data_IF_884434649695
#
_entry.id   IF_884434649695
#
_cell.length_a   1.000
_cell.length_b   1.000
_cell.length_c   1.000
_cell.angle_alpha   90.00
_cell.angle_beta   90.00
_cell.angle_gamma   90.00
#
_symmetry.space_group_name_H-M   'P 1'
#
loop_
_entity.id
_entity.type
_entity.pdbx_description
1 polymer ?
#
# COMPACT_ATOMS: atom_id res chain seq x y z
N UNK A 1 -27.43 20.04 -13.05
CA UNK A 1 -25.93 18.79 -12.83
C UNK A 1 -25.28 19.38 -11.34
N UNK A 2 -25.92 18.90 -9.88
CA UNK A 2 -25.86 19.37 -8.61
C UNK A 2 -24.28 18.97 -8.82
N UNK A 3 -23.47 19.83 -8.42
CA UNK A 3 -21.91 19.39 -8.62
C UNK A 3 -21.42 19.25 -6.70
N UNK A 4 -21.20 18.12 -6.63
CA UNK A 4 -21.18 17.04 -5.16
C UNK A 4 -20.09 17.87 -4.99
N UNK A 5 -19.64 18.50 -3.93
CA UNK A 5 -18.17 19.24 -3.18
C UNK A 5 -17.16 17.94 -2.46
N UNK A 6 -16.21 18.04 -3.16
CA UNK A 6 -15.32 17.20 -2.92
C UNK A 6 -14.88 17.00 -1.68
N UNK A 7 -15.04 15.70 -1.01
CA UNK A 7 -14.39 15.09 0.24
C UNK A 7 -12.78 16.54 1.04
N UNK A 8 -11.91 16.35 -0.06
CA UNK A 8 -10.81 16.67 -0.24
C UNK A 8 -10.54 17.76 -1.47
N UNK A 9 -9.90 18.56 -0.83
CA UNK A 9 -9.25 19.44 -2.48
C UNK A 9 -8.42 18.64 -3.39
N UNK A 10 -8.01 18.51 -4.11
CA UNK A 10 -7.22 18.09 -5.61
C UNK A 10 -5.61 18.43 -5.09
N UNK A 11 -5.21 19.90 -4.12
CA UNK A 11 -4.05 19.84 -4.13
C UNK A 11 -3.75 19.07 -3.03
N UNK A 12 -4.64 18.55 -1.60
CA UNK A 12 -4.36 17.86 -0.82
C UNK A 12 -3.96 16.25 -1.14
N UNK A 13 -4.77 16.09 -2.24
CA UNK A 13 -5.04 14.66 -2.01
C UNK A 13 -3.18 14.29 -3.29
N UNK A 14 -2.78 15.51 -3.79
CA UNK A 14 -1.41 15.40 -4.38
C UNK A 14 -0.38 15.42 -3.47
N UNK A 15 -0.73 16.15 -2.62
CA UNK A 15 -0.11 16.25 -0.83
C UNK A 15 0.01 14.91 -0.31
N UNK A 16 -1.23 14.21 -0.06
CA UNK A 16 -1.33 12.79 0.37
C UNK A 16 -0.53 11.89 -0.25
N UNK A 17 -0.70 11.56 -1.52
CA UNK A 17 0.44 10.91 -1.98
C UNK A 17 1.64 10.96 -2.29
N UNK A 18 2.41 12.16 -2.16
CA UNK A 18 3.81 12.57 -2.35
C UNK A 18 4.27 12.15 -0.76
N UNK A 19 2.98 12.48 0.31
CA UNK A 19 3.74 11.92 1.84
C UNK A 19 3.46 10.28 2.10
N UNK A 20 2.57 9.68 1.19
CA UNK A 20 2.99 8.33 0.65
C UNK A 20 3.92 7.78 0.25
N UNK A 21 4.48 8.39 -1.05
CA UNK A 21 5.74 8.20 -1.43
C UNK A 21 6.55 8.22 -0.35
N UNK A 22 6.79 9.49 0.01
CA UNK A 22 7.48 9.27 1.04
C UNK A 22 8.05 8.37 2.43
N UNK A 23 6.93 8.29 2.98
CA UNK A 23 6.99 7.03 3.89
C UNK A 23 7.44 6.08 3.01
N UNK A 24 6.66 5.61 2.14
CA UNK A 24 7.73 4.31 1.81
C UNK A 24 9.08 4.54 1.29
N UNK A 25 9.81 5.32 1.04
CA UNK A 25 10.85 5.21 0.39
C UNK A 25 11.83 5.38 1.57
N UNK A 26 11.21 6.21 2.80
CA UNK A 26 12.18 6.11 4.23
C UNK A 26 12.11 5.28 5.04
N UNK A 27 10.89 4.25 4.66
CA UNK A 27 10.08 2.97 5.59
C UNK A 27 11.63 1.87 4.81
N UNK A 28 11.46 1.83 3.59
CA UNK A 28 12.51 0.74 2.72
C UNK A 28 13.89 1.29 3.24
N UNK A 29 14.58 2.37 2.72
CA UNK A 29 15.64 3.11 2.96
C UNK A 29 16.23 2.58 4.61
N UNK A 30 15.68 2.87 5.44
CA UNK A 30 15.94 3.04 6.98
C UNK A 30 15.68 1.57 7.43
N UNK A 31 14.79 0.65 6.72
CA UNK A 31 14.97 -0.85 6.81
C UNK A 31 16.06 -1.26 6.30
N UNK A 32 16.82 -1.19 5.14
CA UNK A 32 17.81 -1.68 4.69
C UNK A 32 18.94 -1.25 4.69
N UNK A 33 19.14 -0.11 5.53
CA UNK A 33 20.83 0.77 6.12
C UNK A 33 20.28 0.72 7.45
N UNK A 34 19.49 0.67 8.03
CA UNK A 34 19.77 0.18 9.38
C UNK A 34 19.41 -1.17 10.20
N UNK A 35 18.12 -1.36 9.81
CA UNK A 35 17.52 -2.77 10.72
C UNK A 35 18.16 -4.07 9.97
N UNK A 36 18.29 -4.31 8.78
CA UNK A 36 18.27 -4.95 8.32
C UNK A 36 19.74 -5.53 8.57
N UNK A 37 20.92 -5.01 8.83
CA UNK A 37 22.64 -4.91 8.77
C UNK A 37 22.19 -5.38 10.81
N UNK A 38 21.69 -5.10 11.65
CA UNK A 38 21.77 -4.90 12.90
C UNK A 38 20.80 -6.77 13.10
N UNK A 39 19.93 -7.03 12.25
CA UNK A 39 18.59 -7.81 13.08
C UNK A 39 18.99 -9.16 11.89
N UNK A 40 19.70 -9.12 11.19
CA UNK A 40 19.69 -10.35 10.04
C UNK A 40 20.59 -11.52 9.76
N UNK A 41 21.26 -11.82 11.21
CA UNK A 41 21.43 -13.02 11.57
C UNK A 41 20.69 -13.50 12.59
N UNK A 42 19.56 -12.52 13.12
CA UNK A 42 18.57 -13.45 13.55
C UNK A 42 17.32 -14.45 13.24
N UNK A 43 17.43 -15.59 13.49
CA UNK A 43 16.35 -16.38 12.42
C UNK A 43 15.02 -15.57 11.97
N UNK A 44 14.05 -15.34 12.68
CA UNK A 44 13.36 -14.91 13.03
C UNK A 44 12.95 -13.20 12.47
N UNK A 45 14.00 -12.64 13.19
CA UNK A 45 14.09 -10.92 13.07
C UNK A 45 14.25 -10.56 11.83
N UNK A 46 15.26 -11.22 11.49
CA UNK A 46 15.86 -11.21 9.88
C UNK A 46 14.84 -11.84 8.45
N UNK A 47 13.94 -12.57 8.99
CA UNK A 47 13.13 -12.91 7.86
C UNK A 47 12.01 -11.52 8.01
N UNK A 48 11.46 -11.36 9.23
CA UNK A 48 10.56 -9.82 9.12
C UNK A 48 11.15 -9.15 8.73
N UNK A 49 12.32 -8.34 9.11
CA UNK A 49 13.08 -7.31 8.21
C UNK A 49 13.32 -7.21 7.38
N UNK A 50 13.62 -8.69 6.61
CA UNK A 50 13.58 -8.62 5.21
C UNK A 50 12.62 -8.51 4.32
N UNK A 51 11.71 -8.75 5.04
CA UNK A 51 10.55 -9.22 4.20
C UNK A 51 9.34 -7.94 4.47
N UNK A 52 9.70 -7.08 5.02
CA UNK A 52 9.48 -5.63 5.66
C UNK A 52 9.20 -5.11 4.26
N UNK A 53 10.15 -4.75 3.62
CA UNK A 53 10.10 -3.51 2.33
C UNK A 53 9.03 -4.22 1.48
N UNK A 54 9.12 -5.19 1.13
CA UNK A 54 8.01 -5.71 0.55
C UNK A 54 6.18 -5.47 0.72
N UNK A 55 6.14 -5.94 2.05
CA UNK A 55 4.84 -5.53 2.80
C UNK A 55 4.52 -4.14 2.44
N UNK A 56 5.63 -3.17 3.23
CA UNK A 56 5.45 -1.58 3.18
C UNK A 56 5.25 -1.36 1.13
N UNK A 57 6.00 -1.79 0.54
CA UNK A 57 6.16 -1.30 -0.63
C UNK A 57 4.32 -1.93 -1.48
N UNK A 58 3.91 -2.89 -1.18
CA UNK A 58 2.58 -4.01 -1.61
C UNK A 58 1.39 -2.60 -0.77
N UNK A 59 1.36 -2.59 0.66
CA UNK A 59 0.53 -2.02 1.02
C UNK A 59 0.46 -0.10 0.61
N UNK A 60 1.58 0.29 1.02
CA UNK A 60 1.90 1.66 0.48
C UNK A 60 0.86 2.26 -0.97
N UNK A 61 1.62 1.37 -2.00
CA UNK A 61 1.26 1.49 -3.35
C UNK A 61 -0.05 1.14 -3.53
N UNK A 62 -0.61 0.17 -2.75
CA UNK A 62 -2.26 0.02 -3.21
C UNK A 62 -3.11 1.18 -2.73
N UNK A 63 -2.46 2.11 -1.61
CA UNK A 63 -3.65 3.01 -0.93
C UNK A 63 -3.31 4.62 -1.86
N UNK A 64 -2.30 4.44 -2.67
CA UNK A 64 -2.29 5.32 -3.76
C UNK A 64 -3.76 6.20 -4.33
N UNK A 65 -4.45 4.81 -4.59
CA UNK A 65 -5.45 5.74 -5.02
C UNK A 65 -7.08 5.90 -4.15
N UNK A 66 -6.27 6.15 -3.02
CA UNK A 66 -7.28 6.39 -2.02
C UNK A 66 -7.93 7.90 -1.81
N UNK A 67 -6.82 8.46 -2.35
CA UNK A 67 -6.66 10.14 -1.95
C UNK A 67 -7.85 10.94 -3.30
N UNK A 68 -7.27 10.13 -4.44
CA UNK A 68 -7.74 10.49 -5.48
C UNK A 68 -8.95 10.42 -5.88
N UNK A 69 -9.57 9.12 -5.15
CA UNK A 69 -11.13 8.52 -5.17
C UNK A 69 -11.57 8.94 -4.32
N UNK A 70 -11.25 9.96 -3.14
CA UNK A 70 -12.14 10.98 -2.34
C UNK A 70 -11.67 12.59 -3.09
N UNK A 71 -11.01 12.89 -3.91
CA UNK A 71 -10.90 14.07 -4.34
C UNK A 71 -11.84 14.18 -5.35
N UNK A 72 -12.27 12.91 -6.16
CA UNK A 72 -13.35 12.86 -7.30
C UNK A 72 -14.44 12.28 -6.96
N UNK A 73 -14.75 12.10 -5.85
CA UNK A 73 -15.68 11.32 -5.22
C UNK A 73 -16.39 10.62 -6.01
N UNK A 74 -15.41 9.54 -5.97
CA UNK A 74 -15.94 8.53 -7.42
C UNK A 74 -17.20 7.41 -6.18
N UNK A 75 -17.97 7.12 -6.98
CA UNK A 75 -18.87 5.86 -6.36
C UNK A 75 -18.34 5.10 -5.63
N UNK A 76 -19.13 4.35 -4.07
CA UNK A 76 -18.42 3.35 -3.44
C UNK A 76 -18.19 1.74 -4.46
N UNK A 77 -18.78 1.70 -5.36
CA UNK A 77 -18.89 0.35 -6.20
C UNK A 77 -17.62 0.71 -6.80
N UNK A 78 -17.26 1.86 -7.67
CA UNK A 78 -16.18 1.95 -8.62
C UNK A 78 -15.11 1.90 -7.93
N UNK A 79 -15.02 2.46 -6.85
CA UNK A 79 -13.97 2.74 -5.55
C UNK A 79 -13.54 1.14 -5.11
N UNK A 80 -13.95 0.53 -4.41
CA UNK A 80 -13.74 -0.46 -4.43
C UNK A 80 -12.95 -1.49 -4.90
N UNK A 81 -14.03 -1.49 -6.78
CA UNK A 81 -13.02 -2.25 -8.13
C UNK A 81 -11.27 -1.74 -8.29
N UNK A 82 -11.31 -0.35 -7.54
CA UNK A 82 -10.12 0.37 -8.18
C UNK A 82 -9.43 0.07 -7.18
N UNK A 83 -9.51 -0.10 -5.48
CA UNK A 83 -8.23 -0.39 -5.08
C UNK A 83 -7.87 -2.10 -4.95
N UNK A 84 -9.53 -2.60 -5.04
CA UNK A 84 -9.19 -4.46 -5.15
C UNK A 84 -7.96 -4.67 -6.24
N UNK A 85 -8.47 -3.73 -7.45
CA UNK A 85 -7.66 -4.15 -8.66
C UNK A 85 -6.20 -3.16 -8.51
N UNK A 86 -5.91 -2.21 -7.78
CA UNK A 86 -4.66 -1.99 -8.07
C UNK A 86 -3.47 -2.60 -6.34
N UNK A 87 -4.60 -3.48 -5.54
CA UNK A 87 -3.97 -3.66 -4.76
C UNK A 87 -3.30 -5.33 -5.16
N UNK A 88 -4.43 -5.95 -6.16
CA UNK A 88 -3.53 -7.06 -7.13
C UNK A 88 -2.69 -6.83 -8.30
N UNK A 89 -2.95 -5.64 -8.68
CA UNK A 89 -1.47 -5.10 -9.11
C UNK A 89 -0.66 -5.24 -8.61
N UNK A 90 -0.46 -4.68 -7.57
CA UNK A 90 0.88 -4.74 -6.64
C UNK A 90 1.54 -6.01 -6.48
N UNK A 91 0.45 -6.81 -5.56
CA UNK A 91 0.69 -8.07 -5.27
C UNK A 91 1.13 -8.89 -6.44
N UNK A 92 0.59 -8.39 -7.74
CA UNK A 92 1.08 -9.38 -9.07
C UNK A 92 2.69 -8.75 -9.31
N UNK A 93 2.86 -7.61 -9.46
CA UNK A 93 3.77 -6.43 -9.73
C UNK A 93 5.35 -7.14 -8.82
N UNK A 94 5.06 -6.95 -7.36
CA UNK A 94 6.10 -7.32 -6.41
C UNK A 94 6.09 -8.90 -6.61
N UNK A 95 5.61 -10.12 -7.53
CA UNK A 95 5.91 -11.11 -6.96
C UNK A 95 6.11 -11.48 -8.28
N UNK A 96 6.11 -10.92 -9.23
CA UNK A 96 6.89 -11.24 -10.57
C UNK A 96 8.55 -10.68 -10.36
N UNK A 97 8.34 -9.63 -9.74
CA UNK A 97 9.65 -9.03 -9.73
C UNK A 97 10.92 -9.99 -8.46
N UNK A 98 10.29 -10.61 -7.85
CA UNK A 98 10.77 -11.79 -6.42
C UNK A 98 11.13 -13.22 -7.58
N UNK A 99 10.27 -13.32 -8.58
CA UNK A 99 10.73 -14.61 -9.21
C UNK A 99 11.69 -14.28 -10.43
N UNK A 100 11.91 -12.99 -11.02
CA UNK A 100 12.41 -12.61 -12.39
C UNK A 100 13.05 -11.05 -11.90
N UNK A 101 13.86 -11.19 -10.72
CA UNK A 101 14.62 -9.42 -10.68
C UNK A 101 14.96 -8.88 -11.86
N UNK A 102 14.16 -8.00 -12.03
CA UNK A 102 14.01 -6.98 -13.19
C UNK A 102 14.62 -5.65 -12.74
N UNK A 103 14.14 -5.06 -11.41
CA UNK A 103 15.52 -4.66 -10.67
C UNK A 103 16.48 -4.82 -10.09
N UNK A 104 17.54 -4.43 -9.41
CA UNK A 104 19.30 -5.18 -8.79
C UNK A 104 18.49 -4.67 -7.60
N UNK A 105 17.88 -5.35 -7.12
CA UNK A 105 16.80 -5.47 -5.86
C UNK A 105 17.14 -6.83 -4.97
N UNK A 106 17.28 -7.51 -5.75
CA UNK A 106 16.57 -9.28 -5.22
C UNK A 106 17.66 -10.24 -6.26
N UNK A 107 18.43 -11.15 -5.24
CA UNK A 107 19.35 -12.34 -6.14
C UNK A 107 18.64 -13.50 -6.09
N UNK A 108 17.51 -14.14 -5.17
CA UNK A 108 16.87 -15.15 -5.17
C UNK A 108 15.22 -15.11 -4.87
N UNK A 109 14.79 -16.16 -5.53
CA UNK A 109 13.13 -16.53 -4.85
C UNK A 109 12.68 -16.67 -3.15
N UNK A 110 12.22 -15.39 -3.22
CA UNK A 110 12.04 -15.11 -1.22
C UNK A 110 10.58 -15.39 -0.67
N UNK A 111 10.09 -16.86 -0.59
CA UNK A 111 9.06 -16.81 -0.38
C UNK A 111 8.16 -16.22 0.91
N UNK A 112 9.09 -15.85 1.44
CA UNK A 112 8.40 -14.62 2.81
C UNK A 112 8.41 -13.45 2.21
N UNK A 113 8.72 -12.43 0.76
CA UNK A 113 8.67 -11.76 0.20
C UNK A 113 7.60 -11.55 -0.53
N UNK A 114 6.91 -12.89 -1.05
CA UNK A 114 5.90 -12.76 -1.93
C UNK A 114 4.82 -12.56 -0.97
N UNK A 115 4.91 -13.71 0.40
CA UNK A 115 4.01 -14.05 1.68
C UNK A 115 3.46 -12.24 2.29
N UNK A 116 4.77 -11.60 2.06
CA UNK A 116 5.28 -10.28 2.94
C UNK A 116 3.60 -9.20 1.74
N UNK A 117 3.78 -9.64 0.49
CA UNK A 117 3.53 -8.28 -0.66
C UNK A 117 2.20 -8.73 -0.50
N UNK A 118 1.32 -9.79 -0.69
CA UNK A 118 0.41 -10.55 -0.22
C UNK A 118 -0.42 -10.16 0.87
N UNK A 119 0.61 -9.78 2.00
CA UNK A 119 -0.18 -9.52 3.26
C UNK A 119 -0.52 -7.84 3.28
N UNK A 120 0.82 -7.10 2.57
CA UNK A 120 0.46 -5.64 2.59
C UNK A 120 -0.90 -5.61 1.73
N UNK A 121 -0.76 -5.96 0.64
CA UNK A 121 -2.34 -5.58 -0.35
C UNK A 121 -3.25 -6.05 0.25
N UNK A 122 -3.29 -7.38 1.16
CA UNK A 122 -4.96 -7.58 1.87
C UNK A 122 -4.79 -6.52 2.95
N UNK A 123 -3.72 -6.02 3.76
CA UNK A 123 -4.14 -4.82 4.46
C UNK A 123 -4.54 -3.55 3.85
N UNK A 124 -4.12 -3.07 2.95
CA UNK A 124 -4.60 -2.20 2.20
C UNK A 124 -6.12 -2.08 2.11
N UNK A 125 -6.45 -3.20 1.54
CA UNK A 125 -7.99 -3.37 1.32
C UNK A 125 -8.93 -3.53 2.41
N UNK A 126 -8.12 -4.08 3.52
CA UNK A 126 -8.99 -3.79 5.15
C UNK A 126 -9.12 -2.00 5.02
N UNK A 127 -8.03 -2.21 5.02
CA UNK A 127 -7.59 -0.07 5.44
C UNK A 127 -8.82 0.64 4.88
N UNK A 128 -9.14 0.20 3.36
CA UNK A 128 -10.27 0.51 2.76
C UNK A 128 -11.46 0.64 2.94
N UNK A 129 -12.26 -0.44 3.44
CA UNK A 129 -13.00 -1.23 4.29
C UNK A 129 -13.13 -0.61 5.33
N UNK A 130 -12.38 -0.68 5.69
CA UNK A 130 -12.41 -0.02 8.00
C UNK A 130 -12.66 1.52 7.43
N UNK A 131 -12.40 2.68 6.35
CA UNK A 131 -12.46 3.70 6.27
C UNK A 131 -13.80 3.50 5.68
N UNK A 132 -14.57 3.28 4.82
CA UNK A 132 -15.98 3.43 4.00
C UNK A 132 -16.95 2.79 4.92
N UNK A 133 -16.83 1.73 5.87
CA UNK A 133 -17.66 1.66 7.10
C UNK A 133 -17.89 2.80 7.92
N UNK A 134 -16.92 3.15 8.36
CA UNK A 134 -16.72 4.86 9.21
C UNK A 134 -17.38 5.61 7.84
N UNK A 135 -17.33 5.75 7.22
CA UNK A 135 -17.88 7.07 5.99
C UNK A 135 -19.35 6.42 5.94
N UNK A 136 -19.70 5.25 5.66
CA UNK A 136 -21.19 4.86 5.84
C UNK A 136 -22.16 5.11 6.99
N UNK A 137 -21.20 4.32 8.60
CA UNK A 137 -21.85 5.27 9.80
C UNK A 137 -22.38 6.74 9.75
N UNK A 138 -21.13 7.58 9.53
CA UNK A 138 -21.29 8.71 9.58
C UNK A 138 -22.99 9.31 8.60
N UNK A 139 -22.98 8.80 8.01
CA UNK A 139 -24.07 8.85 6.78
C UNK A 139 -25.65 8.63 7.83
N UNK A 140 -25.57 7.98 8.41
CA UNK A 140 -27.07 7.17 8.62
C UNK A 140 -27.25 7.69 10.13
N UNK A 141 -25.89 8.02 11.29
CA UNK A 141 -26.10 8.82 12.41
C UNK A 141 -26.70 10.08 12.46
N UNK A 142 -26.84 10.83 11.04
CA UNK A 142 -27.15 12.06 10.76
C UNK A 142 -28.69 12.24 10.19
#
# INVERSE_FOLDING_TARGET
MEQKKPIIKKRLSIAINFILFAILYFSVSFNKEFIRPIYGSAPIIGILTGSFSNFMAAYIISLFPFSPILAKQIDLGKSRLIVYLVAALAFILLTIEEIKPFADASTVYDIYDIIASGLGSIFAILTFEIFVRGIIKKKFSN
#
